data_IF_699012386528
#
_entry.id   IF_699012386528
#
_cell.length_a   1.000
_cell.length_b   1.000
_cell.length_c   1.000
_cell.angle_alpha   90.00
_cell.angle_beta   90.00
_cell.angle_gamma   90.00
#
_symmetry.space_group_name_H-M   'P 1'
#
loop_
_entity.id
_entity.type
_entity.pdbx_description
1 polymer ?
#
# COMPACT_ATOMS: atom_id res chain seq x y z
N UNK A 1 14.24 -29.54 -5.68
CA UNK A 1 13.32 -30.60 -5.49
C UNK A 1 14.21 -31.57 -5.55
N UNK A 2 15.17 -31.92 -7.03
CA UNK A 2 15.62 -32.50 -8.11
C UNK A 2 16.61 -33.60 -6.70
N UNK A 3 17.34 -32.96 -6.18
CA UNK A 3 18.19 -33.08 -5.06
C UNK A 3 17.96 -33.53 -4.33
N UNK A 4 17.07 -33.23 -3.67
CA UNK A 4 15.85 -33.91 -2.20
C UNK A 4 15.57 -35.21 -2.92
N UNK A 5 14.62 -35.70 -3.71
CA UNK A 5 14.42 -36.58 -4.66
C UNK A 5 15.67 -37.50 -5.02
N UNK A 6 16.80 -36.79 -4.86
CA UNK A 6 17.99 -38.04 -5.57
C UNK A 6 18.13 -38.82 -4.27
N UNK A 7 17.90 -37.87 -3.22
CA UNK A 7 19.15 -38.37 -1.93
C UNK A 7 18.40 -39.04 -1.06
N UNK A 8 17.02 -39.35 -1.27
CA UNK A 8 15.58 -39.82 -0.74
C UNK A 8 14.89 -40.78 -1.39
N UNK A 9 15.48 -41.11 -3.04
CA UNK A 9 14.79 -42.34 -3.23
C UNK A 9 14.54 -43.56 -2.58
N UNK A 10 13.75 -43.97 -2.51
CA UNK A 10 13.12 -45.17 -1.99
C UNK A 10 14.02 -45.26 -0.65
N UNK A 11 13.53 -44.21 -0.04
CA UNK A 11 13.91 -44.68 1.40
C UNK A 11 12.62 -43.32 1.88
N UNK A 12 12.47 -43.64 3.84
CA UNK A 12 11.48 -42.61 4.29
C UNK A 12 12.30 -41.82 5.14
N UNK A 13 11.56 -40.42 4.35
CA UNK A 13 12.58 -39.20 4.86
C UNK A 13 11.41 -38.54 5.96
N UNK A 14 11.77 -37.85 6.92
CA UNK A 14 10.79 -37.03 8.14
C UNK A 14 11.58 -35.44 7.73
N UNK A 15 10.36 -35.13 8.28
CA UNK A 15 10.80 -33.13 8.31
C UNK A 15 11.91 -32.84 8.26
N UNK A 16 12.84 -33.05 9.04
CA UNK A 16 13.82 -32.24 9.45
C UNK A 16 15.29 -32.68 7.62
N UNK A 17 14.83 -34.15 7.51
CA UNK A 17 15.76 -34.69 6.05
C UNK A 17 15.32 -33.64 5.32
N UNK A 18 13.90 -33.16 5.06
CA UNK A 18 13.92 -32.20 4.20
C UNK A 18 14.02 -30.80 4.09
N UNK A 19 14.41 -30.11 5.35
CA UNK A 19 14.85 -28.83 6.02
C UNK A 19 16.18 -28.84 5.59
N UNK A 20 16.84 -30.20 6.32
CA UNK A 20 18.32 -30.19 5.86
C UNK A 20 19.13 -30.36 4.53
N UNK A 21 18.25 -30.83 3.51
CA UNK A 21 18.16 -30.76 2.05
C UNK A 21 18.21 -29.22 1.40
N UNK A 22 17.11 -28.86 1.76
CA UNK A 22 16.84 -27.45 1.18
C UNK A 22 17.93 -26.14 2.20
N UNK A 23 17.97 -26.38 3.09
CA UNK A 23 19.38 -25.81 3.71
C UNK A 23 20.89 -25.78 2.77
N UNK A 24 21.03 -27.14 2.54
CA UNK A 24 22.44 -27.30 1.58
C UNK A 24 22.24 -27.01 0.18
N UNK A 25 21.41 -27.20 -0.34
CA UNK A 25 20.66 -26.78 -1.92
C UNK A 25 21.04 -25.42 -1.77
N UNK A 26 20.13 -24.62 -0.82
CA UNK A 26 20.12 -22.96 -0.74
C UNK A 26 21.36 -22.41 -0.66
N UNK A 27 22.25 -22.83 0.48
CA UNK A 27 23.41 -22.14 1.31
C UNK A 27 23.11 -21.76 2.33
N UNK A 28 21.49 -21.21 2.23
CA UNK A 28 21.02 -20.68 3.19
C UNK A 28 20.24 -21.29 4.94
N UNK A 29 20.54 -20.75 6.13
CA UNK A 29 19.67 -21.36 6.69
C UNK A 29 18.37 -20.59 6.47
N UNK A 30 17.23 -21.78 6.23
CA UNK A 30 16.16 -21.48 6.27
C UNK A 30 15.22 -22.05 7.77
N UNK A 31 15.64 -22.44 8.83
CA UNK A 31 14.95 -22.83 9.53
C UNK A 31 13.99 -21.83 10.72
N UNK A 32 14.18 -21.07 10.36
CA UNK A 32 13.39 -19.73 11.04
C UNK A 32 12.23 -19.66 10.21
N UNK A 33 11.86 -19.94 8.58
CA UNK A 33 11.04 -20.16 7.89
C UNK A 33 10.21 -21.19 7.81
N UNK A 34 10.82 -22.25 8.26
CA UNK A 34 10.31 -23.69 8.48
C UNK A 34 9.60 -23.85 9.66
N UNK A 35 10.33 -23.28 10.61
CA UNK A 35 9.99 -23.43 12.09
C UNK A 35 8.67 -22.64 12.10
N UNK A 36 8.34 -21.53 11.37
CA UNK A 36 6.57 -20.96 11.50
C UNK A 36 6.06 -21.23 10.44
N UNK A 37 6.68 -22.07 9.57
CA UNK A 37 5.76 -22.67 8.22
C UNK A 37 4.89 -24.11 8.29
N UNK A 38 6.01 -24.71 8.94
CA UNK A 38 5.60 -26.30 9.42
C UNK A 38 5.31 -26.88 10.81
N UNK A 39 5.81 -26.00 11.36
CA UNK A 39 5.77 -26.57 13.29
C UNK A 39 4.83 -24.93 14.04
N UNK A 40 4.22 -24.18 13.32
CA UNK A 40 3.48 -23.10 13.85
C UNK A 40 2.11 -22.94 13.15
N UNK A 41 1.12 -22.44 14.05
CA UNK A 41 -0.13 -22.28 13.30
C UNK A 41 0.11 -20.58 12.74
N UNK A 42 0.77 -19.78 12.40
CA UNK A 42 1.56 -19.02 11.82
C UNK A 42 1.29 -18.57 10.39
N UNK A 43 0.13 -17.26 10.57
CA UNK A 43 -0.55 -17.04 8.67
C UNK A 43 0.25 -15.86 8.51
N UNK A 44 0.59 -15.47 6.95
CA UNK A 44 1.46 -14.73 6.42
C UNK A 44 -0.11 -14.08 5.94
N UNK A 45 0.35 -12.43 5.89
CA UNK A 45 -1.15 -11.53 5.83
C UNK A 45 -0.40 -10.17 5.68
N UNK A 46 -0.02 -9.37 4.47
CA UNK A 46 0.63 -8.81 4.91
C UNK A 46 -0.50 -7.47 4.21
N UNK A 47 -0.97 -6.18 4.63
CA UNK A 47 -1.66 -5.23 3.89
C UNK A 47 -1.19 -3.96 4.59
N UNK A 48 -1.87 -2.98 3.13
CA UNK A 48 -1.18 -1.79 3.33
C UNK A 48 -2.95 -1.11 3.54
N UNK A 49 -3.03 -0.58 5.24
CA UNK A 49 -4.29 0.03 5.64
C UNK A 49 -4.59 1.47 5.11
N UNK A 50 -3.13 2.47 5.27
CA UNK A 50 -3.94 3.80 4.86
C UNK A 50 -2.68 4.40 3.81
N UNK A 51 -3.40 4.96 3.11
CA UNK A 51 -2.29 6.28 2.10
C UNK A 51 -2.78 7.38 1.94
N UNK A 52 -2.02 8.30 2.59
CA UNK A 52 -2.41 9.29 2.69
C UNK A 52 -1.67 10.09 1.78
N UNK A 53 -1.81 11.36 0.80
CA UNK A 53 -1.18 12.53 0.62
C UNK A 53 -1.60 13.80 0.89
N UNK A 54 -1.06 14.70 1.28
CA UNK A 54 -1.24 15.91 1.92
C UNK A 54 0.25 17.36 1.19
N UNK A 55 -0.87 18.31 0.36
CA UNK A 55 0.18 19.10 0.03
C UNK A 55 0.79 20.25 1.25
N UNK A 56 2.01 19.96 1.82
CA UNK A 56 2.56 20.59 2.43
C UNK A 56 2.23 22.59 1.99
N UNK A 57 1.80 22.57 3.19
CA UNK A 57 1.31 24.29 3.15
C UNK A 57 2.92 24.64 3.24
N UNK A 58 3.34 26.02 2.72
CA UNK A 58 4.53 27.12 3.81
C UNK A 58 3.76 26.65 4.82
N UNK A 59 5.27 26.60 5.40
CA UNK A 59 4.96 26.51 7.09
C UNK A 59 4.39 28.14 7.28
N UNK A 60 3.69 28.48 8.03
CA UNK A 60 3.04 30.11 8.32
C UNK A 60 3.64 30.21 9.66
N UNK A 61 4.63 29.43 10.10
CA UNK A 61 5.18 29.59 11.64
C UNK A 61 6.93 29.60 11.72
N UNK A 62 7.36 30.45 13.19
CA UNK A 62 8.60 30.61 13.03
C UNK A 62 9.75 29.50 13.07
N UNK A 63 9.91 28.78 12.08
CA UNK A 63 10.74 27.46 12.30
C UNK A 63 12.04 27.91 13.48
N UNK A 64 11.94 27.43 14.59
CA UNK A 64 13.17 27.37 15.46
C UNK A 64 14.20 26.63 15.25
N UNK A 65 14.17 25.42 14.31
CA UNK A 65 15.60 24.87 13.74
C UNK A 65 15.95 25.41 12.72
N UNK A 66 15.50 26.85 12.13
CA UNK A 66 16.32 27.59 11.08
C UNK A 66 16.77 28.81 11.89
N UNK A 67 16.11 28.81 13.02
CA UNK A 67 16.85 30.10 13.33
C UNK A 67 18.01 29.79 14.57
N UNK A 68 18.59 28.73 14.24
CA UNK A 68 19.72 28.31 15.53
C UNK A 68 20.80 28.14 14.06
N UNK A 69 20.72 27.74 13.15
CA UNK A 69 21.45 27.78 11.71
C UNK A 69 21.76 29.50 10.93
N UNK A 70 21.11 30.29 11.28
CA UNK A 70 21.52 31.76 10.91
C UNK A 70 21.84 32.39 12.47
N UNK A 71 22.09 31.57 13.67
CA UNK A 71 22.78 32.11 14.53
C UNK A 71 24.21 32.54 14.50
N UNK A 72 24.71 31.21 13.48
CA UNK A 72 26.06 30.50 13.29
C UNK A 72 26.85 31.94 11.95
N UNK A 73 26.07 32.71 11.60
CA UNK A 73 26.17 32.91 10.34
C UNK A 73 25.69 34.71 10.78
N UNK A 74 25.98 35.60 11.99
CA UNK A 74 25.83 36.66 11.87
C UNK A 74 26.83 37.50 12.81
N UNK A 75 27.92 37.57 12.23
CA UNK A 75 28.67 39.03 12.68
C UNK A 75 27.88 40.29 12.40
N UNK A 76 27.12 41.14 13.91
CA UNK A 76 27.10 41.87 13.72
C UNK A 76 26.33 43.28 13.26
N UNK A 77 25.22 44.25 13.77
CA UNK A 77 24.32 44.67 13.69
C UNK A 77 23.86 46.23 13.71
N UNK A 78 22.78 46.34 13.14
CA UNK A 78 21.92 48.03 13.02
C UNK A 78 20.50 47.57 12.46
N UNK A 79 19.77 48.19 13.56
CA UNK A 79 18.89 48.86 14.14
C UNK A 79 18.07 49.44 13.00
N UNK A 80 16.82 49.91 14.14
CA UNK A 80 15.69 50.85 12.86
C UNK A 80 13.93 50.20 12.34
N UNK A 81 13.34 50.13 13.18
CA UNK A 81 12.05 50.73 13.67
C UNK A 81 11.28 51.13 12.38
N UNK A 82 9.59 50.17 12.37
CA UNK A 82 8.50 51.19 12.05
C UNK A 82 7.35 50.53 11.32
N UNK A 83 6.27 50.14 11.86
CA UNK A 83 4.60 50.17 11.50
C UNK A 83 4.25 49.96 10.16
N UNK A 84 3.32 48.99 10.44
CA UNK A 84 1.95 48.15 9.64
C UNK A 84 1.54 49.05 8.68
N UNK A 85 1.40 48.15 7.69
CA UNK A 85 -0.39 48.50 7.11
C UNK A 85 -1.00 47.03 6.37
N UNK A 86 -2.26 47.14 6.38
CA UNK A 86 -3.11 46.22 5.94
C UNK A 86 -3.52 46.79 4.09
N UNK A 87 -3.44 45.45 3.22
CA UNK A 87 -4.31 46.06 2.38
C UNK A 87 -4.77 44.57 1.90
N UNK A 88 -5.93 44.39 1.66
CA UNK A 88 -6.73 43.18 0.86
C UNK A 88 -6.72 44.08 0.14
N UNK A 89 -6.72 43.05 -1.25
CA UNK A 89 -7.23 43.01 -2.45
C UNK A 89 -7.60 41.99 -3.08
N UNK A 90 -8.74 41.66 -3.23
CA UNK A 90 -8.79 40.07 -4.50
C UNK A 90 -8.38 40.45 -5.83
N UNK A 91 -7.76 39.38 -6.00
CA UNK A 91 -8.30 38.56 -7.60
C UNK A 91 -6.69 38.19 -8.33
N UNK A 92 -6.30 36.73 -8.78
CA UNK A 92 -6.22 36.53 -9.54
C UNK A 92 -4.31 37.15 -9.74
N UNK A 93 -3.35 35.40 -10.47
CA UNK A 93 -2.74 35.17 -11.07
C UNK A 93 -2.30 34.58 -10.53
N UNK A 94 -2.18 33.36 -11.74
CA UNK A 94 -1.51 31.69 -11.08
C UNK A 94 -0.52 32.31 -10.62
N UNK A 95 -0.18 31.62 -9.59
CA UNK A 95 1.59 31.28 -9.63
C UNK A 95 1.72 29.80 -9.32
N UNK A 96 1.87 29.63 -10.82
CA UNK A 96 2.64 28.36 -11.08
C UNK A 96 4.33 28.71 -11.18
N UNK A 97 4.98 27.95 -10.14
CA UNK A 97 5.96 28.04 -10.08
C UNK A 97 7.16 28.22 -8.56
N UNK A 98 6.11 27.82 -7.83
CA UNK A 98 6.67 27.25 -6.29
C UNK A 98 6.35 25.97 -5.75
N UNK A 99 7.21 24.47 -6.28
CA UNK A 99 6.70 23.48 -6.43
C UNK A 99 6.11 22.60 -5.09
N UNK A 100 4.43 22.50 -5.30
CA UNK A 100 3.99 22.24 -3.93
C UNK A 100 4.45 21.18 -3.36
N UNK A 101 5.65 21.18 -2.53
CA UNK A 101 5.71 19.74 -1.90
C UNK A 101 4.14 18.77 -1.30
N UNK A 102 4.36 17.29 -1.36
CA UNK A 102 3.62 16.47 -0.67
C UNK A 102 4.25 15.58 0.11
N UNK A 103 3.59 15.32 1.71
CA UNK A 103 4.20 14.37 2.77
C UNK A 103 2.84 13.26 2.25
N UNK A 104 3.46 12.36 1.66
CA UNK A 104 3.26 11.41 1.09
C UNK A 104 3.64 10.08 2.37
N UNK A 105 2.72 9.43 3.02
CA UNK A 105 2.53 8.69 4.18
C UNK A 105 1.26 7.41 3.57
N UNK A 106 1.93 6.01 4.21
CA UNK A 106 1.61 4.99 4.40
C UNK A 106 1.74 4.02 5.46
N UNK A 107 0.67 3.62 5.26
CA UNK A 107 1.05 2.25 6.56
C UNK A 107 1.13 1.05 6.06
N UNK A 108 1.95 0.21 6.77
CA UNK A 108 1.80 -1.52 5.95
C UNK A 108 1.66 -1.92 7.35
N UNK A 109 0.90 -2.63 7.33
CA UNK A 109 0.81 -3.81 8.56
C UNK A 109 0.82 -5.04 7.77
N UNK A 110 1.42 -6.07 9.22
CA UNK A 110 1.45 -7.20 9.31
C UNK A 110 0.35 -7.80 10.19
N UNK A 111 -0.63 -8.34 9.57
CA UNK A 111 -1.88 -8.64 10.35
C UNK A 111 -1.78 -10.23 10.90
N UNK A 112 -1.15 -11.09 10.09
CA UNK A 112 -0.90 -11.95 10.53
C UNK A 112 0.77 -12.23 11.30
N UNK A 113 0.70 -13.17 11.71
CA UNK A 113 1.72 -13.56 13.15
C UNK A 113 2.94 -14.23 12.13
N UNK A 114 3.00 -14.59 11.06
CA UNK A 114 3.99 -15.27 10.36
C UNK A 114 5.19 -13.91 10.13
N UNK A 115 6.42 -13.90 10.74
CA UNK A 115 7.40 -13.03 10.45
C UNK A 115 8.19 -13.14 8.77
N UNK A 116 8.21 -12.32 8.03
CA UNK A 116 8.98 -12.36 6.16
C UNK A 116 8.78 -11.01 5.84
N UNK A 117 10.14 -11.31 5.24
CA UNK A 117 10.41 -10.17 4.33
C UNK A 117 9.72 -9.97 3.26
N UNK A 118 9.48 -8.89 2.87
CA UNK A 118 8.77 -8.37 1.62
C UNK A 118 8.90 -6.97 1.27
N UNK A 119 8.57 -7.12 0.02
CA UNK A 119 9.02 -5.86 -1.32
C UNK A 119 7.66 -4.85 -1.31
N UNK A 120 8.12 -3.77 -1.14
CA UNK A 120 6.90 -2.99 -1.56
C UNK A 120 7.15 -2.00 -2.53
N UNK A 121 6.30 -1.38 -3.46
CA UNK A 121 6.34 -0.81 -4.49
C UNK A 121 5.44 0.49 -4.19
N UNK A 122 5.73 1.82 -4.42
CA UNK A 122 5.16 2.78 -4.02
C UNK A 122 5.37 3.47 -5.35
N UNK A 123 3.94 3.95 -6.02
CA UNK A 123 4.02 5.02 -7.19
C UNK A 123 3.29 6.25 -7.04
N UNK A 124 3.66 6.99 -7.52
CA UNK A 124 3.93 8.72 -7.54
C UNK A 124 3.06 8.96 -8.98
N UNK A 125 2.42 9.93 -8.66
CA UNK A 125 2.31 10.29 -9.88
C UNK A 125 2.37 11.11 -11.26
N UNK A 126 3.45 11.41 -11.11
CA UNK A 126 4.85 11.39 -12.23
C UNK A 126 5.15 9.92 -12.74
N UNK A 127 4.34 9.07 -12.49
CA UNK A 127 4.97 7.34 -12.99
C UNK A 127 6.05 6.69 -12.65
N UNK A 128 7.18 7.76 -11.61
CA UNK A 128 7.83 7.08 -10.28
C UNK A 128 7.41 5.54 -9.60
N UNK A 129 8.32 4.81 -9.68
CA UNK A 129 7.66 3.42 -8.97
C UNK A 129 9.06 3.51 -7.69
N UNK A 130 8.70 3.99 -6.49
CA UNK A 130 10.00 3.44 -5.16
C UNK A 130 9.75 2.25 -4.51
N UNK A 131 10.95 1.32 -4.80
CA UNK A 131 10.56 0.00 -3.99
C UNK A 131 11.32 -0.06 -2.55
N UNK A 132 10.63 -0.58 -2.01
CA UNK A 132 11.30 -0.71 -0.56
C UNK A 132 11.00 -2.21 0.30
N UNK A 133 12.26 -2.31 0.99
CA UNK A 133 12.37 -3.67 1.51
C UNK A 133 11.86 -3.70 3.13
N UNK A 134 11.07 -4.30 3.79
CA UNK A 134 10.45 -4.55 4.97
C UNK A 134 11.40 -5.84 5.58
N UNK A 135 11.43 -5.98 6.78
CA UNK A 135 11.95 -7.21 7.48
C UNK A 135 10.44 -7.92 8.07
N UNK A 136 9.40 -6.77 7.99
CA UNK A 136 8.11 -7.67 8.64
C UNK A 136 8.21 -8.02 9.95
N UNK A 137 9.29 -7.46 10.60
CA UNK A 137 9.53 -7.91 12.19
C UNK A 137 8.47 -7.10 13.35
N UNK A 138 8.18 -5.91 13.29
CA UNK A 138 6.93 -4.97 13.58
C UNK A 138 5.77 -5.65 13.23
N UNK A 139 4.55 -4.88 13.97
CA UNK A 139 3.03 -5.32 13.47
C UNK A 139 2.78 -4.23 12.41
N UNK A 140 3.25 -3.00 11.95
CA UNK A 140 2.97 -2.06 11.18
C UNK A 140 4.52 -1.17 10.98
N UNK A 141 4.81 -1.12 9.85
CA UNK A 141 5.72 0.61 10.09
C UNK A 141 5.05 1.53 9.05
N UNK A 142 5.32 2.44 9.15
CA UNK A 142 5.18 3.73 8.57
C UNK A 142 6.11 4.33 8.03
N UNK A 143 5.75 4.57 6.45
CA UNK A 143 7.01 5.01 5.79
C UNK A 143 6.41 6.94 5.18
N UNK A 144 7.32 7.16 5.53
CA UNK A 144 7.11 8.78 4.70
C UNK A 144 8.30 9.72 3.79
N UNK A 145 7.21 10.00 3.05
CA UNK A 145 7.83 11.05 2.12
C UNK A 145 7.78 12.36 1.87
N UNK A 146 8.87 12.97 1.39
CA UNK A 146 8.51 14.36 1.34
C UNK A 146 9.12 14.61 -0.35
N UNK A 147 8.11 14.85 -1.55
CA UNK A 147 8.32 14.67 -2.68
C UNK A 147 7.32 16.08 -3.28
N UNK A 148 7.84 16.68 -4.41
CA UNK A 148 6.92 17.31 -5.35
C UNK A 148 5.54 16.81 -5.67
N UNK A 149 5.77 15.32 -5.91
CA UNK A 149 4.62 14.64 -6.54
C UNK A 149 3.44 13.92 -5.37
N UNK A 150 2.29 13.63 -5.77
CA UNK A 150 1.42 13.14 -5.08
C UNK A 150 1.75 11.67 -5.37
N UNK A 151 1.42 10.93 -3.58
CA UNK A 151 1.50 9.45 -4.13
C UNK A 151 0.02 8.81 -4.90
N UNK A 152 0.32 8.22 -5.07
CA UNK A 152 -0.91 7.59 -6.14
C UNK A 152 -1.24 5.80 -5.70
N UNK A 153 -0.53 5.60 -5.09
CA UNK A 153 -0.75 4.00 -4.79
C UNK A 153 0.39 3.17 -3.78
N UNK A 154 0.28 2.77 -3.16
CA UNK A 154 1.49 1.87 -2.65
C UNK A 154 0.65 0.28 -3.13
N UNK A 155 1.75 -0.65 -3.30
CA UNK A 155 1.70 -2.53 -3.03
C UNK A 155 2.61 -3.02 -2.45
N UNK A 156 2.12 -4.24 -1.77
CA UNK A 156 3.18 -4.95 -0.98
C UNK A 156 3.10 -6.67 -1.65
N UNK A 157 4.52 -6.64 -2.08
CA UNK A 157 4.55 -7.52 -3.73
C UNK A 157 3.92 -7.47 -4.61
N UNK A 158 4.45 -6.74 -5.07
CA UNK A 158 3.93 -5.97 -6.97
C UNK A 158 4.31 -7.51 -7.52
N UNK A 159 4.68 -7.99 -7.69
CA UNK A 159 5.10 -9.33 -8.59
C UNK A 159 5.09 -10.61 -8.07
N UNK A 160 4.28 -10.42 -6.76
CA UNK A 160 3.57 -11.61 -6.48
C UNK A 160 4.54 -12.87 -6.14
N UNK A 161 5.76 -12.42 -5.61
CA UNK A 161 6.49 -13.56 -5.05
C UNK A 161 6.08 -14.46 -4.41
N UNK A 162 5.08 -14.29 -3.10
CA UNK A 162 4.95 -14.34 -2.06
C UNK A 162 3.73 -14.96 -2.19
N UNK A 163 3.39 -16.65 -2.24
CA UNK A 163 1.83 -17.02 -2.59
C UNK A 163 1.77 -17.55 -1.70
N UNK A 164 2.25 -17.40 -0.24
CA UNK A 164 1.26 -17.81 0.78
C UNK A 164 0.85 -16.90 1.47
N UNK A 165 0.80 -15.43 1.31
CA UNK A 165 -0.43 -14.56 1.54
C UNK A 165 -1.79 -14.51 1.48
N UNK A 166 -2.43 -14.81 2.22
CA UNK A 166 -4.39 -15.24 2.42
C UNK A 166 -4.66 -14.22 1.58
N UNK A 167 -4.75 -13.11 1.83
CA UNK A 167 -5.56 -12.28 1.00
C UNK A 167 -4.85 -10.57 0.43
N UNK A 168 -4.05 -11.27 -0.95
CA UNK A 168 -4.23 -10.53 -1.95
C UNK A 168 -4.59 -8.89 -2.01
N UNK A 169 -5.93 -9.22 -1.99
CA UNK A 169 -7.00 -8.34 -2.16
C UNK A 169 -6.49 -6.72 -1.22
N UNK A 170 -6.23 -7.42 -0.08
CA UNK A 170 -5.81 -5.71 0.72
C UNK A 170 -4.61 -5.14 0.10
N UNK A 171 -3.47 -6.01 -0.12
CA UNK A 171 -1.83 -5.92 -0.41
C UNK A 171 -1.82 -4.60 -0.98
N UNK A 172 -2.62 -3.85 -1.76
CA UNK A 172 -2.65 -2.57 -2.50
C UNK A 172 -3.77 -1.83 -1.92
N UNK A 173 -3.20 -0.17 -1.65
CA UNK A 173 -4.16 0.82 -1.71
C UNK A 173 -3.63 1.98 -2.55
N UNK A 174 -4.77 2.85 -3.17
CA UNK A 174 -4.61 3.95 -3.93
C UNK A 174 -5.32 4.96 -2.93
N UNK A 175 -4.59 6.21 -3.61
CA UNK A 175 -5.12 7.29 -2.50
C UNK A 175 -6.37 8.01 -2.82
N UNK A 176 -6.58 7.94 -3.89
CA UNK A 176 -8.22 8.14 -4.77
C UNK A 176 -8.63 7.06 -5.13
N UNK A 177 -9.94 6.72 -4.64
CA UNK A 177 -10.30 5.33 -5.40
C UNK A 177 -11.29 5.54 -6.51
N UNK A 178 -11.02 4.64 -7.55
CA UNK A 178 -11.92 4.97 -9.15
C UNK A 178 -13.25 4.23 -9.03
N UNK A 179 -14.08 5.29 -9.16
CA UNK A 179 -15.30 4.19 -9.39
C UNK A 179 -15.86 3.79 -10.53
N UNK A 180 -14.94 4.01 -11.90
CA UNK A 180 -15.14 3.42 -12.66
C UNK A 180 -15.56 1.57 -12.96
N UNK A 181 -15.14 0.73 -12.18
CA UNK A 181 -15.11 -0.25 -11.88
C UNK A 181 -16.96 -0.75 -11.63
N UNK A 182 -16.78 0.01 -10.54
CA UNK A 182 -18.42 -0.07 -9.88
C UNK A 182 -19.30 0.24 -10.87
N UNK A 183 -19.19 1.50 -11.47
CA UNK A 183 -20.16 1.75 -12.63
C UNK A 183 -20.39 0.62 -13.24
N UNK A 184 -19.41 0.43 -14.26
CA UNK A 184 -18.84 -0.15 -15.12
C UNK A 184 -20.04 -1.79 -14.93
N UNK A 185 -20.07 -2.42 -13.68
CA UNK A 185 -20.58 -4.05 -13.18
C UNK A 185 -21.76 -2.89 -12.97
N UNK A 186 -22.44 -2.16 -11.98
CA UNK A 186 -24.11 -1.46 -12.17
C UNK A 186 -24.70 -1.91 -13.19
N UNK A 187 -23.86 -1.18 -14.39
CA UNK A 187 -24.40 -0.82 -15.55
C UNK A 187 -24.90 -2.09 -16.53
N UNK A 188 -23.96 -3.35 -16.36
CA UNK A 188 -24.13 -4.40 -16.57
C UNK A 188 -24.94 -5.20 -15.99
N UNK A 189 -25.26 -5.25 -14.71
CA UNK A 189 -26.26 -5.76 -14.24
C UNK A 189 -27.38 -4.80 -13.92
N UNK A 190 -27.98 -3.75 -14.10
CA UNK A 190 -29.25 -2.87 -14.80
C UNK A 190 -28.71 -3.40 -16.33
N UNK A 191 -28.43 -3.73 -17.23
CA UNK A 191 -28.81 -3.93 -18.60
C UNK A 191 -29.39 -5.26 -18.45
N UNK A 192 -28.59 -6.37 -17.43
CA UNK A 192 -29.39 -8.02 -16.93
C UNK A 192 -30.65 -7.92 -16.66
N UNK A 193 -30.83 -6.85 -15.40
CA UNK A 193 -32.33 -6.27 -14.99
C UNK A 193 -33.34 -5.76 -16.20
N UNK A 194 -32.65 -5.25 -16.84
CA UNK A 194 -33.67 -4.75 -17.58
C UNK A 194 -34.15 -5.99 -18.90
N UNK A 195 -32.99 -6.45 -19.26
CA UNK A 195 -33.31 -7.70 -20.18
C UNK A 195 -34.50 -8.70 -19.64
N UNK A 196 -34.09 -8.56 -18.16
CA UNK A 196 -35.17 -9.89 -17.61
C UNK A 196 -36.51 -9.57 -17.60
N UNK A 197 -36.50 -8.34 -17.26
CA UNK A 197 -38.00 -7.40 -17.53
C UNK A 197 -38.87 -7.27 -18.46
N UNK A 198 -37.92 -6.78 -19.73
CA UNK A 198 -38.60 -7.23 -21.22
C UNK A 198 -38.78 -8.39 -21.36
N UNK A 199 -38.57 -9.34 -21.23
CA UNK A 199 -38.77 -10.65 -21.43
C UNK A 199 -40.42 -11.37 -20.76
N UNK A 200 -41.41 -11.33 -21.88
CA UNK A 200 -43.00 -11.21 -21.58
C UNK A 200 -42.97 -12.61 -20.54
N UNK A 201 -42.43 -13.76 -21.07
CA UNK A 201 -42.30 -15.07 -20.18
C UNK A 201 -42.01 -15.39 -19.07
N UNK A 202 -40.98 -14.32 -18.26
CA UNK A 202 -40.27 -14.30 -17.58
C UNK A 202 -41.20 -13.91 -16.35
N UNK A 203 -42.12 -12.81 -16.34
CA UNK A 203 -43.09 -12.46 -15.40
C UNK A 203 -44.40 -13.19 -15.89
N UNK A 204 -44.83 -14.14 -16.71
CA UNK A 204 -45.68 -15.01 -16.65
C UNK A 204 -45.25 -16.21 -16.03
N UNK A 205 -43.99 -16.91 -16.10
CA UNK A 205 -44.03 -17.75 -15.13
C UNK A 205 -43.94 -17.77 -13.56
N UNK A 206 -43.78 -16.47 -12.77
CA UNK A 206 -44.24 -16.49 -11.24
C UNK A 206 -45.88 -16.32 -11.41
N UNK A 207 -46.66 -15.98 -12.27
CA UNK A 207 -47.74 -15.70 -12.07
C UNK A 207 -48.53 -17.09 -12.30
N UNK A 208 -47.66 -18.24 -12.43
CA UNK A 208 -48.64 -20.03 -12.78
C UNK A 208 -48.26 -20.57 -11.61
N UNK A 209 -47.74 -19.76 -10.47
CA UNK A 209 -46.84 -20.66 -9.16
C UNK A 209 -47.77 -19.87 -8.35
N UNK A 210 -48.98 -19.12 -7.93
CA UNK A 210 -49.36 -18.63 -7.10
C UNK A 210 -50.96 -19.64 -6.96
N UNK A 211 -51.11 -20.73 -6.32
CA UNK A 211 -52.58 -21.42 -5.92
C UNK A 211 -53.44 -20.19 -5.49
N UNK A 212 -54.55 -20.06 -6.51
CA UNK A 212 -55.64 -19.32 -5.80
C UNK A 212 -56.07 -19.53 -4.52
N UNK A 213 -56.41 -19.08 -2.92
CA UNK A 213 -56.70 -19.36 -1.99
C UNK A 213 -58.07 -18.35 -1.51
#
# INVERSE_FOLDING_TARGET
MRAYVARWRFKHPKTRDFIAVVNDVSGLDLNWFFDQALFSNAVLDYSIERVASTPVGKSRGFDFSLATVARDSSAAPAEDADAAERVDTTGSLAEEGQGKQYQSSFYVRRKGTFKFPVEIAVTFSNGETVRETWDGQEIWKKFSYLKPTKLVSATVDPERKIPLDINYTNNSAVVEPSKLGANKLALRWMFWMQFFLDQPEFLNLFSNLIPEF
#
